data_IF_671588267013
#
_entry.id   IF_671588267013
#
_cell.length_a   1.000
_cell.length_b   1.000
_cell.length_c   1.000
_cell.angle_alpha   90.00
_cell.angle_beta   90.00
_cell.angle_gamma   90.00
#
_symmetry.space_group_name_H-M   'P 1'
#
loop_
_entity.id
_entity.type
_entity.pdbx_description
1 polymer ?
2 non-polymer ?
3 non-polymer ?
4 non-polymer ?
5 water ?
#
# COMPACT_ATOMS: atom_id res chain seq x y z
N UNK A 5 13.50 -0.07 18.53
CA UNK A 5 12.58 -0.72 17.60
C UNK A 5 11.44 0.22 17.23
N UNK A 6 11.19 0.36 15.93
CA UNK A 6 10.24 1.32 15.40
C UNK A 6 9.03 0.55 14.88
N UNK A 7 7.85 1.02 15.25
CA UNK A 7 6.63 0.42 14.75
C UNK A 7 5.65 1.50 14.34
N UNK A 8 4.72 1.10 13.48
CA UNK A 8 3.57 1.91 13.07
C UNK A 8 2.33 1.09 13.35
N UNK A 9 1.20 1.76 13.62
CA UNK A 9 -0.07 1.07 13.74
C UNK A 9 -1.05 1.57 12.68
N UNK A 10 -1.93 0.68 12.22
CA UNK A 10 -2.99 1.06 11.32
C UNK A 10 -4.28 0.35 11.65
N UNK A 11 -5.37 1.10 11.63
CA UNK A 11 -6.70 0.57 11.91
C UNK A 11 -6.74 -0.06 13.29
N UNK A 12 -6.02 0.56 14.22
CA UNK A 12 -5.86 -0.03 15.55
C UNK A 12 -5.87 1.06 16.60
N UNK A 13 -6.65 0.83 17.66
CA UNK A 13 -6.70 1.75 18.81
C UNK A 13 -5.67 1.33 19.86
N UNK A 14 -4.51 1.98 19.83
CA UNK A 14 -3.49 1.73 20.85
C UNK A 14 -4.04 2.20 22.18
N UNK A 15 -3.93 1.36 23.20
CA UNK A 15 -4.43 1.69 24.51
C UNK A 15 -3.36 2.46 25.30
N UNK A 16 -3.80 3.08 26.40
CA UNK A 16 -2.83 3.76 27.28
C UNK A 16 -1.82 2.78 27.86
N UNK A 17 -2.22 1.61 28.36
CA UNK A 17 -1.21 0.65 28.84
C UNK A 17 -0.27 0.18 27.77
N UNK A 18 -0.73 0.09 26.52
CA UNK A 18 0.18 -0.30 25.44
C UNK A 18 1.19 0.78 25.17
N UNK A 19 0.74 2.04 25.14
CA UNK A 19 1.69 3.15 24.95
C UNK A 19 2.70 3.19 26.08
N UNK A 20 2.28 2.93 27.32
CA UNK A 20 3.23 2.92 28.43
C UNK A 20 4.22 1.77 28.31
N UNK A 21 3.77 0.60 27.88
CA UNK A 21 4.69 -0.51 27.64
C UNK A 21 5.70 -0.14 26.57
N UNK A 22 5.22 0.43 25.48
CA UNK A 22 6.12 0.84 24.40
C UNK A 22 7.18 1.79 24.91
N UNK A 23 6.76 2.81 25.63
CA UNK A 23 7.70 3.84 26.12
C UNK A 23 8.77 3.23 27.03
N UNK A 24 8.39 2.29 27.88
CA UNK A 24 9.28 1.75 28.90
C UNK A 24 10.14 0.60 28.42
N UNK A 25 9.92 0.12 27.18
CA UNK A 25 10.61 -1.07 26.72
C UNK A 25 11.34 -0.83 25.39
N UNK A 26 11.68 0.41 25.10
CA UNK A 26 12.58 0.67 23.97
C UNK A 26 11.94 0.61 22.62
N UNK A 27 10.62 0.71 22.55
CA UNK A 27 9.90 0.78 21.29
C UNK A 27 9.49 2.21 21.04
N UNK A 28 9.23 2.54 19.78
CA UNK A 28 8.84 3.87 19.38
C UNK A 28 7.79 3.77 18.28
N UNK A 29 6.71 4.50 18.42
CA UNK A 29 5.67 4.56 17.41
C UNK A 29 5.98 5.71 16.45
N UNK A 30 6.05 5.40 15.17
CA UNK A 30 6.20 6.40 14.12
C UNK A 30 4.84 6.75 13.54
N UNK A 31 4.73 7.98 13.03
CA UNK A 31 3.51 8.40 12.37
C UNK A 31 3.38 7.83 10.97
N UNK A 32 4.50 7.52 10.32
CA UNK A 32 4.51 7.06 8.94
C UNK A 32 5.44 5.87 8.75
N UNK A 33 5.10 5.03 7.78
CA UNK A 33 5.91 3.90 7.41
C UNK A 33 7.09 4.37 6.58
N UNK A 34 8.30 4.00 6.99
CA UNK A 34 9.51 4.29 6.23
C UNK A 34 10.40 3.06 6.23
N UNK A 35 11.56 3.16 5.54
CA UNK A 35 12.52 2.07 5.54
C UNK A 35 13.02 1.73 6.94
N UNK A 36 12.88 2.64 7.89
CA UNK A 36 13.33 2.42 9.26
C UNK A 36 12.27 1.77 10.12
N UNK A 37 11.06 1.53 9.59
CA UNK A 37 10.02 0.81 10.36
C UNK A 37 10.34 -0.67 10.46
N UNK A 38 10.24 -1.23 11.68
CA UNK A 38 10.52 -2.63 11.87
C UNK A 38 9.28 -3.50 11.69
N UNK A 39 8.11 -3.02 12.10
CA UNK A 39 6.88 -3.74 11.85
C UNK A 39 5.69 -2.79 11.98
N UNK A 40 4.58 -3.22 11.38
CA UNK A 40 3.30 -2.49 11.44
C UNK A 40 2.27 -3.37 12.11
N UNK A 41 1.64 -2.87 13.18
CA UNK A 41 0.54 -3.57 13.80
C UNK A 41 -0.75 -3.16 13.11
N UNK A 42 -1.54 -4.15 12.74
CA UNK A 42 -2.83 -3.91 12.09
C UNK A 42 -3.99 -4.33 12.95
N UNK A 43 -5.12 -3.62 12.79
CA UNK A 43 -6.33 -4.02 13.47
C UNK A 43 -6.79 -5.40 13.02
N UNK A 44 -7.57 -6.04 13.87
CA UNK A 44 -7.97 -7.42 13.64
C UNK A 44 -8.82 -7.56 12.38
N UNK A 45 -8.87 -8.77 11.82
CA UNK A 45 -9.62 -8.97 10.58
C UNK A 45 -11.06 -8.52 10.74
N UNK A 46 -11.74 -8.15 9.64
CA UNK A 46 -11.22 -8.21 8.26
C UNK A 46 -10.17 -7.14 7.97
N UNK A 47 -9.12 -7.57 7.29
CA UNK A 47 -8.05 -6.66 6.88
C UNK A 47 -8.59 -5.50 6.10
N UNK A 48 -8.15 -4.29 6.48
CA UNK A 48 -8.44 -3.09 5.71
C UNK A 48 -7.21 -2.66 4.93
N UNK A 49 -7.40 -2.38 3.64
CA UNK A 49 -6.32 -2.07 2.74
C UNK A 49 -5.97 -0.56 2.84
N UNK A 50 -5.43 -0.21 4.01
CA UNK A 50 -5.07 1.15 4.29
C UNK A 50 -3.77 1.56 3.59
N UNK A 51 -3.53 2.86 3.51
CA UNK A 51 -2.29 3.38 2.95
C UNK A 51 -1.08 2.80 3.68
N UNK A 52 -1.11 2.80 5.01
CA UNK A 52 0.03 2.27 5.75
C UNK A 52 0.27 0.80 5.44
N UNK A 53 -0.81 0.00 5.31
CA UNK A 53 -0.66 -1.41 4.95
C UNK A 53 -0.03 -1.56 3.57
N UNK A 54 -0.47 -0.74 2.62
CA UNK A 54 0.07 -0.84 1.27
C UNK A 54 1.53 -0.44 1.23
N UNK A 55 1.90 0.62 1.94
CA UNK A 55 3.30 1.03 1.98
C UNK A 55 4.15 -0.03 2.66
N UNK A 56 3.67 -0.59 3.77
CA UNK A 56 4.43 -1.65 4.42
C UNK A 56 4.65 -2.81 3.49
N UNK A 57 3.61 -3.22 2.78
CA UNK A 57 3.72 -4.35 1.86
C UNK A 57 4.75 -4.02 0.77
N UNK A 58 4.63 -2.84 0.16
CA UNK A 58 5.56 -2.47 -0.88
C UNK A 58 7.01 -2.46 -0.40
N UNK A 59 7.26 -2.02 0.83
CA UNK A 59 8.60 -1.85 1.38
C UNK A 59 9.15 -3.11 2.03
N UNK A 60 8.38 -4.18 2.10
CA UNK A 60 8.89 -5.40 2.74
C UNK A 60 8.88 -5.36 4.25
N UNK A 61 7.91 -4.68 4.85
CA UNK A 61 7.85 -4.53 6.30
C UNK A 61 6.84 -5.53 6.85
N UNK A 62 7.19 -6.33 7.85
CA UNK A 62 6.25 -7.29 8.41
C UNK A 62 5.04 -6.64 9.07
N UNK A 63 3.92 -7.33 8.95
CA UNK A 63 2.65 -6.95 9.53
C UNK A 63 2.37 -7.88 10.71
N UNK A 64 1.89 -7.29 11.81
CA UNK A 64 1.80 -7.96 13.11
C UNK A 64 0.39 -7.82 13.65
N UNK A 65 -0.08 -8.88 14.29
CA UNK A 65 -1.40 -8.90 14.90
C UNK A 65 -1.53 -8.00 16.11
N UNK A 66 -2.76 -7.56 16.35
CA UNK A 66 -3.11 -6.75 17.52
C UNK A 66 -2.80 -7.46 18.83
N UNK A 67 -2.73 -8.79 18.81
CA UNK A 67 -2.50 -9.54 20.04
C UNK A 67 -1.08 -9.38 20.57
N UNK A 68 -0.16 -8.94 19.73
CA UNK A 68 1.25 -8.90 20.09
C UNK A 68 1.47 -8.07 21.36
N UNK A 69 0.98 -6.84 21.38
CA UNK A 69 1.28 -5.97 22.51
C UNK A 69 0.61 -6.49 23.78
N UNK A 70 -0.58 -7.05 23.67
CA UNK A 70 -1.23 -7.66 24.84
C UNK A 70 -0.37 -8.77 25.41
N UNK A 71 0.16 -9.65 24.57
CA UNK A 71 1.00 -10.71 25.06
C UNK A 71 2.32 -10.23 25.63
N UNK A 72 2.89 -9.17 25.07
CA UNK A 72 4.04 -8.52 25.65
C UNK A 72 3.73 -8.04 27.07
N UNK A 73 2.59 -7.41 27.27
CA UNK A 73 2.23 -6.92 28.61
C UNK A 73 2.05 -8.09 29.53
N UNK A 74 1.27 -9.10 29.11
CA UNK A 74 1.03 -10.27 29.96
C UNK A 74 2.33 -10.94 30.38
N UNK A 75 3.30 -11.03 29.47
CA UNK A 75 4.58 -11.68 29.74
C UNK A 75 5.60 -10.76 30.40
N UNK A 76 5.36 -9.45 30.40
CA UNK A 76 6.35 -8.52 30.89
C UNK A 76 7.64 -8.52 30.10
N UNK A 77 7.55 -8.75 28.78
CA UNK A 77 8.74 -8.85 27.96
C UNK A 77 8.39 -8.45 26.54
N UNK A 78 9.40 -7.95 25.83
CA UNK A 78 9.30 -7.66 24.40
C UNK A 78 9.44 -9.00 23.68
N UNK A 79 8.32 -9.56 23.27
CA UNK A 79 8.31 -10.83 22.57
C UNK A 79 8.78 -10.64 21.12
N UNK A 80 9.09 -11.77 20.47
CA UNK A 80 9.50 -11.73 19.05
C UNK A 80 8.27 -11.45 18.21
N UNK A 81 8.26 -10.29 17.52
CA UNK A 81 7.09 -9.96 16.74
C UNK A 81 6.92 -10.91 15.56
N UNK A 82 8.00 -11.59 15.16
CA UNK A 82 7.85 -12.52 14.06
C UNK A 82 6.95 -13.68 14.41
N UNK A 83 6.74 -13.96 15.72
CA UNK A 83 5.80 -14.98 16.14
C UNK A 83 4.36 -14.52 16.17
N UNK A 84 4.10 -13.29 15.76
CA UNK A 84 2.77 -12.69 15.77
C UNK A 84 2.44 -12.11 14.42
N UNK A 85 2.86 -12.77 13.34
CA UNK A 85 2.58 -12.23 12.03
C UNK A 85 1.09 -12.22 11.74
N UNK A 86 0.63 -11.17 11.05
CA UNK A 86 -0.79 -11.02 10.79
C UNK A 86 -1.29 -12.09 9.85
N UNK A 87 -2.50 -12.59 10.13
CA UNK A 87 -3.15 -13.62 9.33
C UNK A 87 -4.57 -13.19 8.96
N UNK A 88 -4.94 -13.44 7.70
CA UNK A 88 -6.31 -13.20 7.24
C UNK A 88 -6.48 -13.95 5.92
N UNK A 89 -6.83 -15.22 6.01
CA UNK A 89 -7.00 -16.03 4.81
C UNK A 89 -8.16 -15.56 3.96
N UNK A 90 -9.18 -14.94 4.55
CA UNK A 90 -10.26 -14.38 3.77
C UNK A 90 -9.77 -13.28 2.84
N UNK A 91 -8.94 -12.36 3.34
CA UNK A 91 -8.43 -11.30 2.48
C UNK A 91 -7.49 -11.85 1.40
N UNK A 92 -6.70 -12.86 1.76
CA UNK A 92 -5.79 -13.47 0.79
C UNK A 92 -6.56 -14.05 -0.41
N UNK A 93 -7.67 -14.74 -0.13
CA UNK A 93 -8.51 -15.26 -1.20
C UNK A 93 -9.19 -14.14 -1.98
N UNK A 94 -9.68 -13.12 -1.28
CA UNK A 94 -10.37 -12.02 -1.96
C UNK A 94 -9.47 -11.30 -2.97
N UNK A 95 -8.24 -10.99 -2.57
CA UNK A 95 -7.34 -10.14 -3.36
C UNK A 95 -6.28 -10.93 -4.09
N UNK A 96 -6.19 -12.24 -3.87
CA UNK A 96 -5.24 -13.06 -4.59
C UNK A 96 -3.81 -12.82 -4.26
N UNK A 97 -3.49 -12.78 -2.97
CA UNK A 97 -2.12 -12.54 -2.54
C UNK A 97 -1.91 -13.34 -1.25
N UNK A 98 -0.66 -13.30 -0.77
CA UNK A 98 -0.30 -13.97 0.48
C UNK A 98 0.37 -12.99 1.42
N UNK A 99 -0.14 -12.92 2.66
CA UNK A 99 0.47 -12.02 3.64
C UNK A 99 1.90 -12.40 4.01
N UNK A 100 2.24 -13.68 3.98
CA UNK A 100 3.59 -14.10 4.34
C UNK A 100 4.59 -13.88 3.22
N UNK A 101 4.16 -13.25 2.12
CA UNK A 101 5.00 -12.90 0.97
C UNK A 101 5.64 -11.53 1.23
N UNK A 102 6.60 -11.52 2.14
CA UNK A 102 7.20 -10.31 2.69
C UNK A 102 8.51 -10.05 1.99
N UNK A 103 8.56 -8.98 1.18
CA UNK A 103 9.75 -8.57 0.47
C UNK A 103 9.45 -7.27 -0.24
N UNK A 104 10.51 -6.52 -0.57
CA UNK A 104 10.36 -5.27 -1.30
C UNK A 104 9.82 -5.53 -2.71
N UNK A 105 8.72 -4.86 -3.05
CA UNK A 105 8.10 -5.05 -4.35
C UNK A 105 8.94 -4.47 -5.48
N UNK A 106 9.00 -5.20 -6.59
CA UNK A 106 9.72 -4.75 -7.76
C UNK A 106 8.84 -4.45 -8.95
N UNK A 107 7.54 -4.73 -8.88
CA UNK A 107 6.71 -4.67 -10.09
C UNK A 107 6.58 -3.27 -10.69
N UNK A 108 6.79 -2.21 -9.93
CA UNK A 108 6.78 -0.85 -10.48
C UNK A 108 8.17 -0.27 -10.71
N UNK A 109 9.23 -1.02 -10.40
CA UNK A 109 10.58 -0.53 -10.66
C UNK A 109 10.79 -0.29 -12.14
N UNK A 110 11.25 0.91 -12.45
CA UNK A 110 11.48 1.29 -13.83
C UNK A 110 10.24 1.62 -14.64
N UNK A 111 9.07 1.60 -14.04
CA UNK A 111 7.83 1.83 -14.76
C UNK A 111 7.52 3.32 -14.76
N UNK A 112 6.91 3.77 -15.85
CA UNK A 112 6.44 5.14 -15.99
C UNK A 112 4.93 5.11 -16.00
N UNK A 113 4.34 5.99 -15.19
CA UNK A 113 2.89 6.00 -15.04
C UNK A 113 2.34 7.38 -15.33
N UNK A 114 1.27 7.44 -16.14
CA UNK A 114 0.55 8.68 -16.40
C UNK A 114 -0.83 8.54 -15.75
N UNK A 115 -1.17 9.46 -14.88
CA UNK A 115 -2.46 9.53 -14.21
C UNK A 115 -3.25 10.67 -14.86
N UNK A 116 -4.46 10.37 -15.35
CA UNK A 116 -5.19 11.37 -16.11
C UNK A 116 -5.62 12.55 -15.25
N UNK A 117 -5.94 13.67 -15.95
CA UNK A 117 -6.40 14.86 -15.25
C UNK A 117 -7.66 14.57 -14.41
N UNK A 118 -8.57 13.78 -14.96
CA UNK A 118 -9.79 13.48 -14.24
C UNK A 118 -9.50 12.83 -12.90
N UNK A 119 -8.55 11.88 -12.87
CA UNK A 119 -8.18 11.27 -11.59
C UNK A 119 -7.52 12.30 -10.70
N UNK A 120 -6.55 13.06 -11.23
CA UNK A 120 -5.83 14.01 -10.40
C UNK A 120 -6.80 14.99 -9.74
N UNK A 121 -7.73 15.52 -10.52
CA UNK A 121 -8.65 16.52 -10.00
C UNK A 121 -9.67 15.93 -9.03
N UNK A 122 -10.16 14.72 -9.30
CA UNK A 122 -11.13 14.09 -8.43
C UNK A 122 -10.52 13.67 -7.11
N UNK A 123 -9.22 13.34 -7.09
CA UNK A 123 -8.55 12.83 -5.91
C UNK A 123 -7.73 13.86 -5.17
N UNK A 124 -7.88 15.15 -5.52
CA UNK A 124 -7.09 16.20 -4.90
C UNK A 124 -7.14 16.06 -3.39
N UNK A 125 -5.99 16.23 -2.75
CA UNK A 125 -5.83 16.06 -1.32
C UNK A 125 -5.24 14.72 -0.97
N UNK A 126 -5.82 14.08 0.06
CA UNK A 126 -5.21 12.89 0.62
C UNK A 126 -5.17 11.71 -0.35
N UNK A 127 -6.17 11.55 -1.19
CA UNK A 127 -6.25 10.37 -2.05
C UNK A 127 -5.15 10.37 -3.10
N UNK A 128 -4.98 11.48 -3.82
CA UNK A 128 -3.93 11.53 -4.83
C UNK A 128 -2.56 11.51 -4.17
N UNK A 129 -2.43 12.15 -3.01
CA UNK A 129 -1.18 12.09 -2.27
C UNK A 129 -0.78 10.64 -2.01
N UNK A 130 -1.74 9.84 -1.55
CA UNK A 130 -1.45 8.46 -1.24
C UNK A 130 -1.06 7.68 -2.48
N UNK A 131 -1.74 7.95 -3.60
CA UNK A 131 -1.44 7.22 -4.84
C UNK A 131 -0.02 7.55 -5.30
N UNK A 132 0.34 8.84 -5.29
CA UNK A 132 1.71 9.21 -5.68
C UNK A 132 2.73 8.59 -4.73
N UNK A 133 2.42 8.55 -3.43
CA UNK A 133 3.34 8.00 -2.45
C UNK A 133 3.58 6.51 -2.66
N UNK A 134 2.52 5.73 -2.86
CA UNK A 134 2.71 4.29 -3.08
C UNK A 134 3.52 4.08 -4.35
N UNK A 135 3.23 4.85 -5.41
CA UNK A 135 3.93 4.63 -6.66
C UNK A 135 5.38 5.01 -6.54
N UNK A 136 5.67 6.21 -6.03
CA UNK A 136 7.04 6.64 -5.93
C UNK A 136 7.85 5.79 -4.96
N UNK A 137 7.22 5.36 -3.84
CA UNK A 137 7.90 4.48 -2.89
C UNK A 137 8.30 3.18 -3.56
N UNK A 138 7.51 2.73 -4.53
CA UNK A 138 7.73 1.49 -5.25
C UNK A 138 8.61 1.67 -6.50
N UNK A 139 9.25 2.80 -6.66
CA UNK A 139 10.19 3.02 -7.75
C UNK A 139 9.61 3.51 -9.06
N UNK A 140 8.34 3.87 -9.11
CA UNK A 140 7.74 4.34 -10.36
C UNK A 140 8.11 5.78 -10.62
N UNK A 141 8.10 6.14 -11.89
CA UNK A 141 8.22 7.50 -12.34
C UNK A 141 6.86 8.01 -12.76
N UNK A 142 6.46 9.14 -12.22
CA UNK A 142 5.17 9.75 -12.56
C UNK A 142 5.39 10.75 -13.69
N UNK A 143 4.63 10.59 -14.77
CA UNK A 143 4.72 11.40 -15.97
C UNK A 143 3.65 12.46 -15.89
N UNK A 144 4.03 13.71 -16.08
CA UNK A 144 3.08 14.80 -15.99
C UNK A 144 2.51 15.26 -17.32
N UNK A 145 3.23 15.04 -18.40
CA UNK A 145 2.86 15.53 -19.74
C UNK A 145 2.20 14.40 -20.50
N UNK A 146 0.92 14.57 -20.84
CA UNK A 146 0.19 13.57 -21.58
C UNK A 146 0.88 13.20 -22.90
N UNK A 147 1.62 14.13 -23.51
CA UNK A 147 2.31 13.80 -24.77
C UNK A 147 3.45 12.82 -24.54
N UNK A 148 4.08 12.85 -23.36
CA UNK A 148 5.08 11.86 -23.01
C UNK A 148 4.46 10.53 -22.62
N UNK A 149 3.17 10.54 -22.29
CA UNK A 149 2.50 9.29 -21.94
C UNK A 149 2.33 8.39 -23.14
N UNK A 150 2.58 8.90 -24.36
CA UNK A 150 2.58 8.07 -25.54
C UNK A 150 3.80 7.15 -25.65
N UNK A 151 4.83 7.37 -24.86
CA UNK A 151 6.04 6.58 -24.94
C UNK A 151 5.77 5.12 -24.61
N UNK A 152 6.55 4.24 -25.22
CA UNK A 152 6.36 2.80 -25.09
C UNK A 152 6.32 2.37 -23.63
N UNK A 153 5.32 1.54 -23.31
CA UNK A 153 5.15 0.84 -22.05
C UNK A 153 4.69 1.75 -20.91
N UNK A 154 4.32 3.00 -21.16
CA UNK A 154 3.72 3.83 -20.12
C UNK A 154 2.44 3.16 -19.65
N UNK A 155 2.25 3.09 -18.33
CA UNK A 155 1.01 2.62 -17.78
C UNK A 155 0.12 3.83 -17.54
N UNK A 156 -1.03 3.87 -18.19
CA UNK A 156 -1.93 4.99 -18.13
C UNK A 156 -3.08 4.59 -17.21
N UNK A 157 -3.30 5.37 -16.18
CA UNK A 157 -4.38 5.16 -15.24
C UNK A 157 -5.45 6.20 -15.52
N UNK A 158 -6.70 5.76 -15.73
CA UNK A 158 -7.81 6.62 -16.08
C UNK A 158 -9.06 6.16 -15.35
N UNK A 159 -10.08 7.02 -15.35
CA UNK A 159 -11.41 6.59 -14.88
C UNK A 159 -12.14 5.87 -16.01
N UNK A 160 -13.00 4.91 -15.69
CA UNK A 160 -13.81 4.28 -16.75
C UNK A 160 -14.86 5.18 -17.35
N UNK A 161 -15.20 6.28 -16.70
CA UNK A 161 -16.26 7.17 -17.16
C UNK A 161 -15.83 8.60 -16.91
N UNK A 162 -16.35 9.53 -17.73
CA UNK A 162 -16.19 10.94 -17.50
C UNK A 162 -14.72 11.39 -17.46
N UNK A 163 -13.90 10.79 -18.34
CA UNK A 163 -12.46 11.04 -18.35
C UNK A 163 -12.05 11.32 -19.81
N UNK A 164 -11.91 12.62 -20.15
CA UNK A 164 -11.66 12.98 -21.54
C UNK A 164 -10.30 12.47 -22.00
N UNK A 165 -9.27 12.58 -21.13
CA UNK A 165 -7.95 12.13 -21.50
C UNK A 165 -7.92 10.64 -21.70
N UNK A 166 -8.56 9.87 -20.79
CA UNK A 166 -8.58 8.44 -20.97
C UNK A 166 -9.29 8.05 -22.24
N UNK A 167 -10.40 8.71 -22.53
CA UNK A 167 -11.15 8.43 -23.77
C UNK A 167 -10.31 8.73 -24.99
N UNK A 168 -9.63 9.86 -24.98
CA UNK A 168 -8.84 10.25 -26.15
C UNK A 168 -7.63 9.35 -26.34
N UNK A 169 -7.01 8.91 -25.27
CA UNK A 169 -5.87 8.02 -25.42
C UNK A 169 -6.29 6.65 -25.88
N UNK A 170 -7.41 6.14 -25.37
CA UNK A 170 -7.93 4.88 -25.85
C UNK A 170 -8.28 4.96 -27.33
N UNK A 171 -8.80 6.12 -27.78
CA UNK A 171 -9.18 6.32 -29.17
C UNK A 171 -7.99 6.32 -30.09
N UNK A 172 -6.79 6.56 -29.58
CA UNK A 172 -5.58 6.44 -30.39
C UNK A 172 -5.11 5.01 -30.54
N UNK A 173 -5.62 4.07 -29.72
CA UNK A 173 -5.17 2.70 -29.71
C UNK A 173 -4.43 2.29 -28.46
N UNK A 174 -4.11 3.26 -27.59
CA UNK A 174 -3.43 2.93 -26.34
C UNK A 174 -4.39 2.26 -25.37
N UNK A 175 -3.82 1.48 -24.45
CA UNK A 175 -4.59 0.89 -23.37
C UNK A 175 -4.54 1.78 -22.13
N UNK A 176 -5.68 1.91 -21.46
CA UNK A 176 -5.78 2.65 -20.19
C UNK A 176 -6.40 1.72 -19.18
N UNK A 177 -6.05 1.96 -17.89
CA UNK A 177 -6.27 0.99 -16.82
C UNK A 177 -6.91 1.68 -15.62
N UNK A 178 -7.73 0.90 -14.90
CA UNK A 178 -8.35 1.37 -13.68
C UNK A 178 -7.33 1.54 -12.56
N UNK A 179 -7.62 2.51 -11.68
CA UNK A 179 -6.70 2.80 -10.58
C UNK A 179 -6.52 1.63 -9.63
N UNK A 180 -7.51 0.73 -9.53
CA UNK A 180 -7.35 -0.46 -8.71
C UNK A 180 -6.14 -1.30 -9.09
N UNK A 181 -5.58 -1.10 -10.28
CA UNK A 181 -4.36 -1.78 -10.67
C UNK A 181 -3.26 -1.63 -9.64
N UNK A 182 -3.14 -0.44 -9.04
CA UNK A 182 -1.97 -0.15 -8.21
C UNK A 182 -1.99 -0.97 -6.92
N UNK A 183 -3.05 -0.84 -6.13
CA UNK A 183 -3.07 -1.54 -4.83
C UNK A 183 -2.93 -3.04 -4.99
N UNK A 184 -3.69 -3.62 -5.92
CA UNK A 184 -3.64 -5.08 -6.10
C UNK A 184 -2.31 -5.55 -6.60
N UNK A 185 -1.65 -4.81 -7.50
CA UNK A 185 -0.35 -5.19 -8.00
C UNK A 185 0.69 -5.14 -6.90
N UNK A 186 0.59 -4.18 -5.96
CA UNK A 186 1.50 -4.16 -4.83
C UNK A 186 1.34 -5.42 -4.00
N UNK A 187 0.09 -5.80 -3.74
CA UNK A 187 -0.17 -6.98 -2.90
C UNK A 187 0.37 -8.24 -3.54
N UNK A 188 0.22 -8.35 -4.85
CA UNK A 188 0.65 -9.54 -5.59
C UNK A 188 2.09 -9.50 -6.03
N UNK A 189 2.77 -8.35 -5.94
CA UNK A 189 4.05 -8.05 -6.60
C UNK A 189 4.03 -8.49 -8.07
N UNK A 190 2.92 -8.18 -8.72
CA UNK A 190 2.72 -8.60 -10.11
C UNK A 190 1.57 -7.79 -10.68
N UNK A 191 1.75 -7.23 -11.90
CA UNK A 191 0.70 -6.45 -12.55
C UNK A 191 -0.06 -7.35 -13.52
N UNK A 192 -1.33 -7.61 -13.23
CA UNK A 192 -2.20 -8.42 -14.09
C UNK A 192 -3.05 -7.45 -14.92
N UNK A 193 -2.43 -6.98 -16.02
CA UNK A 193 -2.99 -5.84 -16.75
C UNK A 193 -4.41 -6.09 -17.22
N UNK A 194 -4.71 -7.29 -17.73
CA UNK A 194 -6.03 -7.51 -18.31
C UNK A 194 -7.15 -7.36 -17.30
N UNK A 195 -6.89 -7.64 -16.01
CA UNK A 195 -7.92 -7.48 -14.99
C UNK A 195 -8.38 -6.03 -14.85
N UNK A 196 -7.54 -5.08 -15.25
CA UNK A 196 -7.81 -3.67 -14.99
C UNK A 196 -8.03 -2.88 -16.26
N UNK A 197 -7.99 -3.52 -17.43
CA UNK A 197 -8.12 -2.82 -18.71
C UNK A 197 -9.50 -2.22 -18.82
N UNK A 198 -9.55 -0.95 -19.21
CA UNK A 198 -10.82 -0.26 -19.39
C UNK A 198 -11.29 -0.54 -20.81
N UNK A 199 -12.56 -0.88 -20.94
CA UNK A 199 -13.16 -1.24 -22.23
C UNK A 199 -13.18 -0.10 -23.21
X LIG B 1 -3.47 6.77 9.99
X LIG B 1 -2.68 7.76 9.95
X LIG B 1 -3.34 5.97 10.94
X LIG B 1 -4.48 6.59 8.90
X LIG B 1 -5.60 5.59 9.11
X LIG B 1 -6.51 6.15 10.06
X LIG B 1 -6.35 5.44 7.81
X LIG B 1 -7.48 4.46 7.78
X LIG B 1 -7.87 3.87 8.81
X LIG B 1 -7.97 4.13 6.68
X LIG B 1 -5.06 4.24 9.58
X LIG B 1 -5.36 3.77 10.68
X LIG B 1 -4.21 3.63 8.87
X LIG B 1 -4.94 7.56 8.72
X LIG B 1 -3.94 6.29 8.01
X LIG B 1 -6.28 5.85 10.96
X LIG B 1 -6.76 6.41 7.53
X LIG B 1 -5.64 5.15 7.04
X LIG C 1 -7.50 4.38 11.15
X LIG D 1 -9.62 1.76 -27.53
X LIG E 1 -3.97 7.08 13.48
#
# INVERSE_FOLDING_TARGET
>A
MNKHTNLVTSSFNLTKPMKSFIRRNGLRVQESVTDETDFVILGSPPLRRTHKFLLATSLGIPLVSSQYLTDCIKSGKVLDFRSYKYKDEEAEAKWGFRLDDIHRRTCFNGKRLYITKAIRDSMVGDSIHGLYSILETSGAEIVGDIKRAQEKDTIILAQPDNDQEGRNMSATGLNVYKIELVALSILRDRIDFDEFLID
>B hetero
1 CIT C1 O1 O2 C2 C3 O7 C4 C5 O3 O4 C6 O5 O6 H21 H22 HO7 H41 H42
>C hetero
1 NA NA
>D hetero
1 NA NA
>E hetero
1 MG MG
#
